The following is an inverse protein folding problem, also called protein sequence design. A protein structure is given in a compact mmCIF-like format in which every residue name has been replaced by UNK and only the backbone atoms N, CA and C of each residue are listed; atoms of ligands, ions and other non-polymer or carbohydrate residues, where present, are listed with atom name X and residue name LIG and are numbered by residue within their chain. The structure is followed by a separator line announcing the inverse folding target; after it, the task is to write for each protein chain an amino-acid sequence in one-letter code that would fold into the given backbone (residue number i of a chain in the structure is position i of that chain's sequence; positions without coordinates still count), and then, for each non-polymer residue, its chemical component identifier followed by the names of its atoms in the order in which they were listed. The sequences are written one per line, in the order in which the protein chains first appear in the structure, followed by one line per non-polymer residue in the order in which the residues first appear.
data_IF_783644750701
#
_entry.id   IF_783644750701
#
_cell.length_a   1.000
_cell.length_b   1.000
_cell.length_c   1.000
_cell.angle_alpha   90.00
_cell.angle_beta   90.00
_cell.angle_gamma   90.00
#
_symmetry.space_group_name_H-M   'P 1'
#
loop_
_entity.id
_entity.type
_entity.pdbx_description
1 polymer ?
#
# COMPACT_ATOMS: atom_id res chain seq x y z
N UNK A 1 -39.57 4.29 36.45
CA UNK A 1 -38.56 3.14 36.52
C UNK A 1 -38.05 2.19 35.25
N UNK A 2 -39.11 1.93 34.80
CA UNK A 2 -38.70 1.21 33.35
C UNK A 2 -38.77 2.03 32.19
N UNK A 3 -39.70 3.34 32.16
CA UNK A 3 -38.99 4.51 31.13
C UNK A 3 -37.84 5.03 30.79
N UNK A 4 -36.98 5.00 32.71
CA UNK A 4 -35.82 5.53 32.48
C UNK A 4 -34.66 4.36 32.02
N UNK A 5 -34.89 3.09 32.40
CA UNK A 5 -34.25 2.10 32.13
C UNK A 5 -34.44 1.90 30.19
N UNK A 6 -35.11 1.86 30.05
CA UNK A 6 -35.38 2.22 28.34
C UNK A 6 -34.53 3.08 27.72
N UNK A 7 -35.04 3.80 28.37
CA UNK A 7 -34.32 5.25 27.61
C UNK A 7 -32.52 4.86 27.34
N UNK A 8 -32.01 4.86 28.28
CA UNK A 8 -30.50 4.63 28.85
C UNK A 8 -30.16 3.30 27.73
N UNK A 9 -30.96 2.07 27.90
CA UNK A 9 -30.83 0.89 26.93
C UNK A 9 -30.77 1.20 25.10
N UNK A 10 -31.63 1.83 25.30
CA UNK A 10 -32.07 2.53 23.91
C UNK A 10 -30.92 3.46 23.07
N UNK A 11 -30.14 4.21 24.08
CA UNK A 11 -29.11 5.51 23.88
C UNK A 11 -27.81 4.64 23.74
N UNK A 12 -27.64 3.64 24.89
CA UNK A 12 -26.38 2.60 24.46
C UNK A 12 -26.23 2.38 23.40
N UNK A 13 -27.23 1.29 23.05
CA UNK A 13 -27.53 0.35 21.76
C UNK A 13 -27.34 1.56 20.58
N UNK A 14 -27.93 2.44 20.67
CA UNK A 14 -27.35 3.60 19.29
C UNK A 14 -26.01 4.40 19.07
N UNK A 15 -25.78 4.17 19.96
CA UNK A 15 -24.29 5.12 20.56
C UNK A 15 -23.14 3.63 19.69
N UNK A 16 -23.42 2.63 20.75
CA UNK A 16 -22.66 1.19 20.00
C UNK A 16 -22.40 1.08 18.69
N UNK A 17 -23.89 0.63 18.33
CA UNK A 17 -23.98 0.92 16.82
C UNK A 17 -23.32 2.05 15.65
N UNK A 18 -23.83 3.21 16.35
CA UNK A 18 -22.98 4.27 15.42
C UNK A 18 -21.82 4.17 15.72
N UNK A 19 -20.82 3.63 16.24
CA UNK A 19 -19.84 3.69 16.68
C UNK A 19 -19.06 2.78 15.26
N UNK A 20 -19.88 1.97 15.53
CA UNK A 20 -19.31 0.01 14.58
C UNK A 20 -19.32 0.87 13.26
N UNK A 21 -20.38 1.11 13.10
CA UNK A 21 -20.45 2.04 11.96
C UNK A 21 -19.79 2.53 10.75
N UNK A 22 -19.21 3.67 12.15
CA UNK A 22 -18.55 4.90 11.29
C UNK A 22 -16.87 4.09 11.47
N UNK A 23 -16.35 2.68 12.59
CA UNK A 23 -15.22 2.56 12.30
C UNK A 23 -15.20 2.03 10.94
N UNK A 24 -16.44 0.88 10.61
CA UNK A 24 -16.38 -0.02 9.58
C UNK A 24 -16.57 0.88 8.11
N UNK A 25 -16.71 2.02 8.03
CA UNK A 25 -16.59 3.08 7.05
C UNK A 25 -15.61 3.62 6.77
N UNK A 26 -14.84 4.16 8.00
CA UNK A 26 -13.22 4.68 7.74
C UNK A 26 -12.18 3.13 7.39
N UNK A 27 -12.66 2.38 7.84
CA UNK A 27 -11.56 1.05 7.50
C UNK A 27 -12.44 0.94 5.70
N UNK A 28 -13.49 0.94 5.44
CA UNK A 28 -13.73 0.90 4.00
C UNK A 28 -13.10 1.90 2.94
N UNK A 29 -12.88 3.24 3.60
CA UNK A 29 -12.61 3.94 2.67
C UNK A 29 -11.05 3.93 2.88
N UNK A 30 -10.70 3.52 3.80
CA UNK A 30 -8.83 3.73 3.96
C UNK A 30 -8.99 2.73 2.89
N UNK A 31 -9.68 1.32 2.31
CA UNK A 31 -9.21 -0.05 2.24
C UNK A 31 -9.16 0.34 0.69
N UNK A 32 -9.61 1.11 0.36
CA UNK A 32 -9.94 1.10 -1.41
C UNK A 32 -9.03 1.95 -1.73
N UNK A 33 -8.27 2.77 -0.85
CA UNK A 33 -6.90 4.29 -0.82
C UNK A 33 -6.22 3.36 -0.86
N UNK A 34 -5.94 2.52 -0.05
CA UNK A 34 -4.48 1.61 0.14
C UNK A 34 -4.73 0.65 -1.79
N UNK A 35 -5.61 -0.07 -1.93
CA UNK A 35 -6.01 -0.31 -3.54
C UNK A 35 -5.27 0.07 -4.52
N UNK A 36 -5.90 1.38 -4.58
CA UNK A 36 -5.43 2.54 -5.44
C UNK A 36 -3.74 2.55 -5.58
N UNK A 37 -3.16 3.34 -4.50
CA UNK A 37 -2.11 3.48 -3.82
C UNK A 37 -0.76 1.83 -4.30
N UNK A 38 -1.59 1.05 -3.81
CA UNK A 38 -0.81 -0.34 -4.54
C UNK A 38 -0.78 -0.74 -5.43
N UNK A 39 -1.65 -0.68 -6.33
CA UNK A 39 -2.40 -0.61 -7.74
C UNK A 39 -0.72 0.09 -8.60
N UNK A 40 -1.02 1.47 -8.03
CA UNK A 40 0.11 2.72 -9.06
C UNK A 40 1.99 1.77 -8.28
N UNK A 41 1.98 1.28 -6.99
CA UNK A 41 3.51 1.17 -6.96
C UNK A 41 3.40 -0.55 -8.10
N UNK A 42 2.51 -1.07 -8.04
CA UNK A 42 2.27 -2.57 -8.90
C UNK A 42 3.22 -1.48 -10.36
N UNK A 43 2.20 -0.82 -10.81
CA UNK A 43 2.79 -0.09 -12.26
C UNK A 43 4.52 -0.19 -12.32
N UNK A 44 5.00 1.08 -11.15
CA UNK A 44 6.30 1.83 -10.77
C UNK A 44 6.78 0.40 -10.56
N UNK A 45 6.98 -0.57 -9.95
CA UNK A 45 8.12 -2.07 -10.23
C UNK A 45 8.11 -2.37 -11.60
N UNK A 46 6.83 -2.98 -12.41
CA UNK A 46 6.48 -3.92 -13.40
C UNK A 46 7.05 -3.03 -14.95
N UNK A 47 7.14 -1.42 -14.33
CA UNK A 47 7.59 -0.61 -15.28
C UNK A 47 9.55 -0.53 -15.33
N UNK A 48 9.65 -0.60 -13.94
CA UNK A 48 11.12 -0.71 -13.79
C UNK A 48 11.50 -1.88 -14.22
N UNK A 49 10.79 -3.25 -13.94
CA UNK A 49 11.37 -4.66 -14.22
C UNK A 49 11.62 -4.47 -16.20
N UNK A 50 10.59 -4.03 -16.86
CA UNK A 50 10.57 -4.54 -18.34
C UNK A 50 11.09 -2.82 -19.05
N UNK A 51 10.81 -2.34 -18.54
CA UNK A 51 11.16 -0.85 -19.31
C UNK A 51 12.58 -0.22 -18.90
N UNK A 52 13.31 -0.44 -18.49
CA UNK A 52 14.13 0.29 -17.79
C UNK A 52 14.95 0.71 -18.92
N UNK A 53 14.92 -0.08 -20.03
CA UNK A 53 15.77 0.34 -21.21
C UNK A 53 15.86 1.14 -22.30
N UNK A 54 13.75 1.31 -22.27
CA UNK A 54 13.29 2.36 -23.18
C UNK A 54 13.47 4.18 -22.36
N UNK A 55 14.34 4.05 -21.13
CA UNK A 55 15.00 5.01 -20.62
C UNK A 55 16.12 5.82 -20.98
N UNK A 56 17.01 4.90 -21.84
CA UNK A 56 17.92 4.77 -22.66
C UNK A 56 17.66 5.78 -23.59
N UNK A 57 16.67 6.37 -24.40
CA UNK A 57 16.71 7.52 -25.80
C UNK A 57 16.55 9.33 -24.81
N UNK A 58 16.31 9.26 -22.89
CA UNK A 58 16.04 10.20 -22.69
C UNK A 58 17.10 10.76 -21.72
N UNK A 59 18.46 10.24 -21.57
CA UNK A 59 19.52 10.39 -21.11
C UNK A 59 20.62 10.62 -22.22
N UNK A 60 20.66 11.29 -23.05
CA UNK A 60 21.94 11.79 -23.67
C UNK A 60 22.73 13.20 -23.40
N UNK A 61 22.85 13.31 -22.18
CA UNK A 61 23.38 13.99 -21.03
C UNK A 61 24.54 13.10 -20.34
N UNK A 62 25.80 13.06 -20.92
CA UNK A 62 26.56 11.70 -19.77
C UNK A 62 26.84 12.36 -18.32
N UNK A 63 25.71 13.13 -17.84
CA UNK A 63 26.07 12.98 -15.90
C UNK A 63 25.10 11.43 -15.70
N UNK A 64 25.83 11.57 -14.61
CA UNK A 64 25.40 9.59 -13.79
C UNK A 64 23.85 9.18 -13.95
N UNK A 65 23.30 8.47 -14.80
CA UNK A 65 21.78 8.01 -14.38
C UNK A 65 21.15 8.10 -13.80
N UNK A 66 20.32 9.22 -13.20
CA UNK A 66 19.69 9.34 -11.96
C UNK A 66 18.41 8.47 -12.56
N UNK A 67 18.03 7.35 -12.02
CA UNK A 67 16.43 6.26 -12.35
C UNK A 67 15.88 7.42 -12.66
N UNK A 68 14.76 7.23 -13.41
CA UNK A 68 13.57 7.99 -14.17
C UNK A 68 13.08 8.90 -12.44
N UNK A 69 13.35 10.17 -11.85
CA UNK A 69 13.34 11.16 -10.61
C UNK A 69 11.63 10.82 -10.58
N UNK A 70 10.99 10.36 -11.60
CA UNK A 70 9.20 10.54 -11.32
C UNK A 70 9.05 8.89 -10.52
N UNK A 71 9.62 7.89 -11.23
CA UNK A 71 9.33 6.96 -10.53
C UNK A 71 9.67 6.71 -9.41
N UNK A 72 10.91 7.05 -9.16
CA UNK A 72 12.10 7.19 -7.94
C UNK A 72 11.30 7.45 -6.47
N UNK A 73 10.51 8.60 -7.12
CA UNK A 73 9.76 9.34 -5.85
C UNK A 73 8.54 9.03 -5.58
N UNK A 74 7.95 8.72 -6.98
CA UNK A 74 6.72 8.12 -6.39
C UNK A 74 6.70 6.56 -5.80
N UNK A 75 7.61 5.98 -6.44
CA UNK A 75 7.42 4.69 -5.59
C UNK A 75 7.82 4.48 -4.17
N UNK A 76 8.55 5.73 -3.56
CA UNK A 76 8.52 6.28 -2.09
C UNK A 76 7.70 6.68 -1.12
N UNK A 77 6.71 7.73 -2.77
CA UNK A 77 5.30 7.89 -2.24
C UNK A 77 4.21 6.99 -1.67
N UNK A 78 4.34 6.02 -2.87
CA UNK A 78 3.13 5.14 -2.29
C UNK A 78 3.24 4.17 -1.37
N UNK A 79 4.47 3.83 -1.21
CA UNK A 79 4.99 2.82 -0.66
C UNK A 79 4.85 3.45 1.35
N UNK A 80 5.30 4.59 1.10
CA UNK A 80 5.07 5.20 2.42
C UNK A 80 3.85 5.79 3.10
N UNK A 81 2.48 6.45 1.83
CA UNK A 81 1.07 6.17 2.04
C UNK A 81 0.76 4.91 2.50
N UNK A 82 1.26 3.76 1.46
CA UNK A 82 0.64 2.55 1.65
C UNK A 82 1.11 1.88 3.61
N UNK A 83 1.73 2.16 3.78
CA UNK A 83 2.46 2.25 5.37
C UNK A 83 1.69 2.83 6.45
N UNK A 84 1.60 3.96 6.25
CA UNK A 84 0.95 5.75 7.11
C UNK A 84 -0.77 4.54 6.98
N UNK A 85 -1.53 4.05 6.27
CA UNK A 85 -2.94 4.42 6.18
C UNK A 85 -3.26 2.26 6.64
N UNK A 86 -2.17 1.69 6.23
CA UNK A 86 -2.38 0.30 6.77
C UNK A 86 -1.92 0.19 8.54
N UNK A 87 -1.76 1.30 8.91
CA UNK A 87 -0.99 1.57 10.21
C UNK A 87 -2.56 1.63 11.54
N UNK A 88 -3.39 2.55 10.96
CA UNK A 88 -4.94 2.57 11.23
C UNK A 88 -6.31 1.58 11.10
N UNK A 89 -5.50 0.55 10.18
CA UNK A 89 -6.39 -0.65 9.78
C UNK A 89 -6.33 -1.99 11.40
N UNK A 90 -7.41 -3.13 11.23
CA UNK A 90 -6.92 -4.01 12.08
C UNK A 90 -5.68 -5.01 11.30
N UNK A 91 -4.96 -5.61 12.72
CA UNK A 91 -3.92 -6.67 12.11
C UNK A 91 -4.68 -7.79 10.85
N UNK A 92 -3.77 -8.35 10.09
CA UNK A 92 -2.47 -8.22 10.00
C UNK A 92 -2.00 -6.57 9.08
N UNK A 93 -3.11 -5.50 8.76
CA UNK A 93 -2.39 -5.05 7.88
C UNK A 93 -1.12 -4.16 8.58
N UNK A 94 -1.14 -3.27 9.47
CA UNK A 94 -0.14 -2.27 10.02
C UNK A 94 1.26 -3.65 9.96
N UNK A 95 1.28 -4.30 9.96
CA UNK A 95 2.54 -5.30 9.91
C UNK A 95 2.91 -5.64 8.52
N UNK A 96 2.05 -5.73 7.59
CA UNK A 96 2.24 -6.21 6.63
C UNK A 96 2.75 -4.83 5.72
N UNK A 97 1.83 -3.66 5.98
CA UNK A 97 2.25 -2.13 4.90
C UNK A 97 3.64 -2.11 5.78
N UNK A 98 4.36 -2.28 7.12
CA UNK A 98 5.63 -2.13 7.67
C UNK A 98 6.58 -3.01 6.66
N UNK A 99 6.49 -3.99 6.19
CA UNK A 99 7.06 -5.31 5.90
C UNK A 99 6.73 -4.85 4.19
N UNK A 100 6.03 -4.71 3.85
CA UNK A 100 6.55 -3.59 2.03
C UNK A 100 7.29 -2.57 2.32
N UNK A 101 7.33 -1.91 3.11
CA UNK A 101 8.07 -0.46 3.11
C UNK A 101 8.92 -1.02 3.62
N UNK A 102 9.67 -2.18 4.33
CA UNK A 102 11.36 -2.29 5.10
C UNK A 102 11.83 -3.51 3.40
N UNK A 103 11.04 -3.52 2.79
CA UNK A 103 11.08 -4.77 1.41
C UNK A 103 11.63 -3.56 0.93
N UNK A 104 11.15 -2.46 0.08
CA UNK A 104 11.04 -1.49 -0.63
C UNK A 104 11.95 -0.65 -0.27
N UNK A 105 12.73 -0.51 0.59
CA UNK A 105 13.39 0.65 1.57
C UNK A 105 15.00 -0.58 1.01
N UNK A 106 15.43 -1.82 1.08
CA UNK A 106 16.14 -2.79 1.13
C UNK A 106 16.42 -2.79 -0.54
N UNK A 107 15.51 -3.20 -1.44
CA UNK A 107 15.34 -2.94 -2.84
C UNK A 107 15.05 -2.00 -3.97
N UNK A 108 14.58 -1.18 -3.29
CA UNK A 108 14.79 0.09 -4.30
C UNK A 108 15.45 0.21 -4.98
N UNK A 109 16.94 0.21 -4.52
CA UNK A 109 18.61 0.37 -5.50
C UNK A 109 18.23 -0.84 -6.25
N UNK A 110 17.98 -1.98 -5.86
CA UNK A 110 18.57 -2.97 -6.97
C UNK A 110 17.42 -2.91 -8.04
N UNK A 111 16.05 -2.49 -7.58
CA UNK A 111 15.03 -2.08 -9.06
C UNK A 111 15.44 -1.33 -9.55
N UNK A 112 16.64 -0.37 -9.47
CA UNK A 112 16.56 0.57 -10.18
C UNK A 112 17.92 0.83 -10.64
N UNK A 113 18.40 0.01 -10.37
CA UNK A 113 20.00 -0.23 -11.37
C UNK A 113 19.55 -1.07 -12.62
N UNK A 114 20.30 -0.80 -13.20
CA UNK A 114 20.21 -1.15 -14.56
C UNK A 114 21.59 -1.85 -15.51
N UNK A 115 22.34 -1.93 -14.34
CA UNK A 115 23.46 -2.88 -14.80
C UNK A 115 22.94 -4.16 -14.44
N UNK A 116 22.45 -4.38 -13.71
CA UNK A 116 22.02 -6.12 -13.10
C UNK A 116 20.68 -6.27 -12.88
N UNK A 117 20.98 -6.62 -14.27
CA UNK A 117 18.92 -7.29 -14.76
C UNK A 117 18.44 -8.29 -13.63
N UNK A 118 19.94 -9.54 -13.50
CA UNK A 118 18.71 -10.65 -12.59
C UNK A 118 18.44 -9.98 -10.89
N UNK A 119 19.65 -9.27 -10.74
CA UNK A 119 18.97 -8.43 -9.17
C UNK A 119 17.88 -7.47 -9.01
N UNK A 120 17.82 -6.58 -10.46
CA UNK A 120 16.40 -6.32 -10.54
C UNK A 120 15.14 -6.94 -10.81
N UNK A 121 15.43 -8.40 -11.49
CA UNK A 121 14.39 -8.88 -11.75
C UNK A 121 13.94 -9.93 -10.17
N UNK A 122 15.07 -10.03 -9.47
CA UNK A 122 14.52 -10.68 -8.34
C UNK A 122 13.74 -9.47 -6.75
N UNK A 123 14.70 -8.29 -6.97
CA UNK A 123 14.16 -6.93 -6.47
C UNK A 123 12.47 -6.96 -6.65
N UNK A 124 12.11 -6.57 -8.18
CA UNK A 124 10.78 -6.80 -8.79
C UNK A 124 9.75 -8.03 -7.63
N UNK A 125 10.43 -9.18 -7.97
CA UNK A 125 9.57 -10.23 -7.66
C UNK A 125 9.35 -10.86 -6.65
N UNK A 126 9.82 -10.15 -5.34
CA UNK A 126 10.15 -9.83 -4.00
C UNK A 126 8.96 -8.63 -3.42
N UNK A 127 8.86 -7.77 -4.37
CA UNK A 127 7.97 -6.39 -4.19
C UNK A 127 6.40 -6.72 -4.86
N UNK A 128 6.75 -7.30 -5.96
CA UNK A 128 5.34 -7.53 -6.26
C UNK A 128 4.56 -9.05 -5.43
N UNK A 129 5.33 -9.64 -4.99
CA UNK A 129 4.88 -10.48 -3.79
C UNK A 129 4.33 -10.24 -2.64
N UNK A 130 4.72 -8.77 -1.86
CA UNK A 130 4.62 -8.42 -1.00
C UNK A 130 3.08 -7.64 -1.25
N UNK A 131 3.37 -7.03 -2.53
CA UNK A 131 1.69 -6.24 -2.76
C UNK A 131 0.58 -6.93 -3.20
N UNK A 132 1.14 -8.16 -3.62
CA UNK A 132 0.14 -9.05 -3.57
C UNK A 132 -1.18 -9.85 -2.18
N UNK A 133 0.35 -9.97 -1.32
CA UNK A 133 0.00 -10.54 -0.06
C UNK A 133 -0.74 -9.10 0.47
N UNK A 134 -0.26 -8.07 0.64
CA UNK A 134 -1.43 -6.83 1.23
C UNK A 134 -2.12 -6.68 0.60
N UNK A 135 -2.58 -7.16 -0.74
CA UNK A 135 -3.53 -7.10 -1.82
C UNK A 135 -4.65 -7.78 -0.98
N UNK A 136 -4.41 -8.80 -0.88
CA UNK A 136 -5.28 -9.83 -0.60
C UNK A 136 -6.13 -9.59 0.82
N UNK A 137 -5.50 -9.73 1.76
CA UNK A 137 -5.77 -8.92 2.93
C UNK A 137 -6.43 -7.93 3.20
N UNK A 138 -6.48 -6.97 2.17
CA UNK A 138 -7.03 -5.75 2.04
C UNK A 138 -8.31 -6.29 1.45
N UNK A 139 -8.39 -6.76 0.92
CA UNK A 139 -9.54 -7.54 0.00
C UNK A 139 -10.35 -8.29 1.19
N UNK A 140 -10.02 -9.21 2.11
CA UNK A 140 -10.52 -9.79 2.86
C UNK A 140 -10.87 -9.29 4.27
N UNK A 141 -10.05 -7.77 4.42
CA UNK A 141 -10.52 -7.20 5.15
C UNK A 141 -12.06 -6.13 4.45
N UNK A 142 -11.93 -5.73 3.36
CA UNK A 142 -13.61 -5.21 2.35
C UNK A 142 -14.02 -6.20 2.64
N UNK A 143 -14.70 -7.67 2.82
CA UNK A 143 -15.85 -8.58 2.53
C UNK A 143 -15.85 -8.97 4.51
N UNK A 144 -15.16 -8.99 4.99
CA UNK A 144 -15.43 -8.54 6.75
C UNK A 144 -16.40 -7.57 7.06
N UNK A 145 -16.53 -6.40 6.24
CA UNK A 145 -17.11 -5.58 6.67
C UNK A 145 -18.60 -5.02 5.87
N UNK A 146 -19.07 -6.52 5.61
CA UNK A 146 -20.30 -6.44 4.40
C UNK A 146 -21.49 -6.71 5.92
#
# INVERSE_FOLDING_TARGET
MISLVLAITSLGYNTWRNETTEVQRNWRDASFRILVEIGELNQIILMRRYFSDADRAQSSNGNDPIPQPESWVRGWGNVAMVRDLTSVMPEPLPTQGRRLFDQWQNRARALHDRSEPEARDQAADTLLKSVEELRTQVVMLIDDLR
#
